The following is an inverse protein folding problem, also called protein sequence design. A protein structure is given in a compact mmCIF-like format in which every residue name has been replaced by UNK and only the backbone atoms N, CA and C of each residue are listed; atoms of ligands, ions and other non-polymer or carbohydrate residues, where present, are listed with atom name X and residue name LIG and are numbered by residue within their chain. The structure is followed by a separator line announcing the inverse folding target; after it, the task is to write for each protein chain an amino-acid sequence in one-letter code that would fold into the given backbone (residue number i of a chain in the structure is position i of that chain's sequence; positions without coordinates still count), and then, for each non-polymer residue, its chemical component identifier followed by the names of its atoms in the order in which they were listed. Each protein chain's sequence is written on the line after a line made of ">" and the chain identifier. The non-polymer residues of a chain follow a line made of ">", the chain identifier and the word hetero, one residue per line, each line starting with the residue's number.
data_IF_640603229572
#
_entry.id   IF_640603229572
#
_cell.length_a   1.000
_cell.length_b   1.000
_cell.length_c   1.000
_cell.angle_alpha   90.00
_cell.angle_beta   90.00
_cell.angle_gamma   90.00
#
_symmetry.space_group_name_H-M   'P 1'
#
loop_
_entity.id
_entity.type
_entity.pdbx_description
1 polymer ?
#
# COMPACT_ATOMS: atom_id res chain seq x y z
N UNK A 1 -98.60 -11.12 74.92
CA UNK A 1 -98.31 -10.03 74.36
C UNK A 1 -96.50 -9.98 75.22
N UNK A 2 -95.68 -10.46 74.16
CA UNK A 2 -94.92 -9.50 73.52
C UNK A 2 -93.94 -8.23 74.32
N UNK A 3 -92.92 -8.88 73.89
CA UNK A 3 -91.70 -9.25 72.73
C UNK A 3 -90.53 -8.97 73.57
N UNK A 4 -89.17 -9.31 72.65
CA UNK A 4 -87.55 -9.22 72.66
C UNK A 4 -87.17 -8.32 73.34
N UNK A 5 -85.81 -8.78 73.88
CA UNK A 5 -84.58 -9.04 73.27
C UNK A 5 -83.44 -9.82 74.11
N UNK A 6 -82.58 -10.20 73.80
CA UNK A 6 -81.53 -10.60 74.55
C UNK A 6 -80.16 -10.43 74.77
N UNK A 7 -79.37 -11.26 75.26
CA UNK A 7 -77.50 -10.65 75.36
C UNK A 7 -76.42 -9.64 75.85
N UNK A 8 -76.24 -9.01 77.17
CA UNK A 8 -75.33 -10.24 78.21
C UNK A 8 -73.95 -10.21 77.60
N UNK A 9 -73.08 -10.24 78.78
CA UNK A 9 -71.38 -9.89 78.77
C UNK A 9 -70.26 -10.89 79.12
N UNK A 10 -69.36 -10.08 78.82
CA UNK A 10 -67.85 -10.36 79.20
C UNK A 10 -66.82 -10.82 78.45
N UNK A 11 -65.79 -10.48 78.69
CA UNK A 11 -64.39 -11.22 78.67
C UNK A 11 -62.93 -10.57 78.59
N UNK A 12 -62.35 -11.19 79.26
CA UNK A 12 -60.43 -10.88 79.56
C UNK A 12 -59.24 -11.81 78.87
N UNK A 13 -57.97 -11.80 78.53
CA UNK A 13 -57.30 -11.68 79.85
C UNK A 13 -55.86 -10.94 79.56
N UNK A 14 -54.72 -11.71 79.86
CA UNK A 14 -53.27 -10.93 80.21
C UNK A 14 -52.26 -12.24 79.48
N UNK A 15 -50.55 -11.59 79.83
CA UNK A 15 -49.62 -12.40 79.46
C UNK A 15 -48.25 -12.66 80.64
N UNK A 16 -47.05 -13.16 79.57
CA UNK A 16 -46.67 -13.51 80.69
C UNK A 16 -44.70 -13.21 80.27
N UNK A 17 -43.94 -14.05 81.07
CA UNK A 17 -42.06 -14.09 80.90
C UNK A 17 -41.37 -15.03 81.84
N UNK A 18 -40.49 -15.46 81.68
CA UNK A 18 -38.97 -14.78 82.18
C UNK A 18 -37.92 -15.41 81.57
N UNK A 19 -36.42 -15.33 81.96
CA UNK A 19 -34.69 -15.79 81.81
C UNK A 19 -34.23 -15.41 81.00
N UNK A 20 -33.39 -16.01 80.81
CA UNK A 20 -32.10 -16.39 81.45
C UNK A 20 -30.35 -16.20 81.86
N UNK A 21 -29.30 -17.00 81.82
CA UNK A 21 -28.21 -17.11 82.50
C UNK A 21 -26.46 -17.11 81.63
N UNK A 22 -25.80 -16.13 82.90
CA UNK A 22 -24.06 -16.66 83.16
C UNK A 22 -23.01 -17.66 82.08
N UNK A 23 -22.29 -17.72 82.15
CA UNK A 23 -20.76 -16.76 82.06
C UNK A 23 -19.52 -17.83 81.97
N UNK A 24 -18.43 -17.35 81.69
CA UNK A 24 -16.79 -17.33 82.01
C UNK A 24 -16.44 -18.31 80.98
N UNK A 25 -15.14 -19.01 80.71
CA UNK A 25 -13.88 -18.22 81.58
C UNK A 25 -12.61 -18.65 80.64
N UNK A 26 -11.57 -17.69 80.50
CA UNK A 26 -10.05 -18.50 80.24
C UNK A 26 -9.77 -18.61 78.68
N UNK A 27 -8.52 -19.55 78.10
CA UNK A 27 -7.05 -18.72 78.13
C UNK A 27 -6.68 -19.14 77.35
N UNK A 28 -5.51 -17.86 76.99
CA UNK A 28 -4.28 -17.26 76.35
C UNK A 28 -3.69 -19.05 75.20
N UNK A 29 -3.79 -18.59 73.95
CA UNK A 29 -2.87 -19.29 73.61
C UNK A 29 -2.68 -18.76 71.87
N UNK A 30 -1.80 -18.41 71.25
CA UNK A 30 -1.33 -18.03 70.31
C UNK A 30 -0.10 -18.70 69.02
N UNK A 31 -0.90 -18.73 67.78
CA UNK A 31 -0.10 -18.73 66.50
C UNK A 31 -0.43 -17.65 65.91
N UNK A 32 0.50 -17.23 65.05
CA UNK A 32 0.33 -16.11 63.81
C UNK A 32 -0.01 -16.54 62.55
N UNK A 33 -0.76 -15.57 61.55
CA UNK A 33 -0.69 -14.97 60.27
C UNK A 33 -1.66 -15.84 59.83
N UNK A 34 -2.21 -15.85 58.98
CA UNK A 34 -2.59 -14.71 57.74
C UNK A 34 -3.48 -13.70 57.04
N UNK A 35 -3.42 -13.54 56.27
CA UNK A 35 -4.36 -11.89 56.28
C UNK A 35 -5.99 -12.58 56.05
N UNK A 36 -6.88 -11.46 56.64
CA UNK A 36 -8.04 -10.93 56.79
C UNK A 36 -7.91 -10.34 55.10
N UNK A 37 -8.29 -11.01 54.34
CA UNK A 37 -8.37 -10.13 53.01
C UNK A 37 -10.09 -9.29 53.02
N UNK A 38 -9.62 -7.97 52.82
CA UNK A 38 -10.75 -7.11 52.96
C UNK A 38 -11.83 -7.23 51.84
N UNK A 39 -12.87 -8.05 52.48
CA UNK A 39 -13.47 -8.69 51.47
C UNK A 39 -14.54 -7.70 50.93
N UNK A 40 -13.86 -6.79 50.01
CA UNK A 40 -15.06 -5.68 48.88
C UNK A 40 -15.75 -6.57 48.24
N UNK A 41 -16.97 -5.92 49.03
CA UNK A 41 -18.40 -6.84 48.38
C UNK A 41 -18.45 -6.60 46.76
N UNK A 42 -17.79 -7.22 46.08
CA UNK A 42 -17.81 -7.50 44.55
C UNK A 42 -20.04 -7.88 44.44
N UNK A 43 -20.65 -6.62 43.79
CA UNK A 43 -21.68 -6.63 43.39
C UNK A 43 -22.00 -7.12 42.44
N UNK A 44 -22.19 -7.88 41.81
CA UNK A 44 -22.18 -8.73 40.37
C UNK A 44 -23.58 -8.11 40.32
N UNK A 45 -23.48 -7.36 39.28
CA UNK A 45 -24.50 -6.61 39.09
C UNK A 45 -25.36 -7.15 37.83
N UNK A 46 -26.04 -8.61 38.27
CA UNK A 46 -27.54 -8.82 37.36
C UNK A 46 -27.46 -9.15 36.16
N UNK A 47 -25.88 -9.67 35.74
CA UNK A 47 -26.35 -10.29 33.96
C UNK A 47 -26.58 -9.93 32.87
N UNK A 48 -26.85 -8.61 32.68
CA UNK A 48 -26.41 -7.83 31.85
C UNK A 48 -24.52 -7.80 31.36
N UNK A 49 -24.45 -7.87 29.90
CA UNK A 49 -23.18 -7.08 29.34
C UNK A 49 -22.56 -5.86 30.29
N UNK A 50 -21.34 -5.92 30.02
CA UNK A 50 -20.94 -4.31 30.75
C UNK A 50 -20.45 -3.69 29.35
N UNK A 51 -22.04 -2.39 28.84
CA UNK A 51 -21.43 -1.91 27.95
C UNK A 51 -20.55 -1.49 27.83
N UNK A 52 -19.31 -0.98 26.79
CA UNK A 52 -18.57 -0.01 26.45
C UNK A 52 -19.25 1.35 26.35
N UNK A 53 -18.71 2.25 26.55
CA UNK A 53 -19.07 3.57 26.55
C UNK A 53 -19.76 3.67 24.82
N UNK A 54 -20.97 3.88 24.65
CA UNK A 54 -21.88 4.25 23.36
C UNK A 54 -21.17 4.66 22.36
N UNK A 55 -20.28 4.66 21.36
CA UNK A 55 -19.22 5.24 20.51
C UNK A 55 -18.49 4.09 19.65
N UNK A 56 -19.32 2.99 19.36
CA UNK A 56 -18.66 2.22 17.81
C UNK A 56 -18.51 3.10 16.66
N UNK A 57 -17.62 3.84 16.05
CA UNK A 57 -17.64 4.03 14.75
C UNK A 57 -17.07 3.43 13.42
N UNK A 58 -17.51 2.75 12.89
CA UNK A 58 -18.04 1.77 11.59
C UNK A 58 -17.52 2.60 10.64
N UNK A 59 -16.13 2.69 9.86
CA UNK A 59 -15.48 3.39 8.73
C UNK A 59 -14.95 2.36 8.09
N UNK A 60 -15.13 1.28 7.60
CA UNK A 60 -14.10 0.60 6.73
C UNK A 60 -14.68 0.83 5.37
N UNK A 61 -13.51 1.12 4.62
CA UNK A 61 -13.27 1.65 3.04
C UNK A 61 -13.20 0.69 2.22
N UNK A 62 -13.09 -0.63 2.99
CA UNK A 62 -13.38 -1.76 1.61
C UNK A 62 -15.18 -2.94 1.68
N UNK A 63 -15.94 -2.38 2.61
CA UNK A 63 -16.99 -2.85 2.70
C UNK A 63 -18.14 -2.53 4.09
N UNK A 64 -19.17 -1.85 3.01
CA UNK A 64 -20.25 -0.73 3.62
C UNK A 64 -20.98 -1.59 5.24
N UNK A 65 -20.69 -2.43 5.40
CA UNK A 65 -21.69 -3.80 5.92
C UNK A 65 -21.12 -3.68 7.40
N UNK A 66 -19.73 -4.16 7.79
CA UNK A 66 -19.19 -4.87 8.70
C UNK A 66 -19.46 -4.02 10.19
N UNK A 67 -19.99 -4.89 10.62
CA UNK A 67 -20.31 -4.83 12.11
C UNK A 67 -19.33 -5.21 12.84
N UNK A 68 -18.13 -4.28 13.89
CA UNK A 68 -17.46 -4.53 15.04
C UNK A 68 -17.89 -4.52 16.38
N UNK A 69 -17.56 -5.64 17.13
CA UNK A 69 -18.10 -5.34 18.33
C UNK A 69 -16.61 -6.07 19.10
N UNK A 70 -16.52 -4.83 20.11
CA UNK A 70 -15.40 -5.25 21.09
C UNK A 70 -15.82 -6.12 22.53
N UNK A 71 -15.01 -6.68 22.75
CA UNK A 71 -14.86 -7.89 23.46
C UNK A 71 -13.80 -7.72 25.13
N UNK A 72 -14.39 -7.95 26.13
CA UNK A 72 -13.77 -7.70 27.39
C UNK A 72 -13.50 -8.68 28.39
N UNK A 73 -12.57 -9.41 28.48
CA UNK A 73 -12.33 -10.46 29.80
C UNK A 73 -11.61 -9.58 30.68
N UNK A 74 -12.31 -10.77 31.95
CA UNK A 74 -11.69 -10.58 33.24
C UNK A 74 -10.52 -11.57 33.24
N UNK A 75 -8.71 -10.92 33.29
CA UNK A 75 -7.51 -11.16 33.65
C UNK A 75 -7.02 -11.39 34.84
N UNK A 76 -6.54 -12.01 35.52
CA UNK A 76 -6.19 -12.38 36.35
C UNK A 76 -4.61 -11.73 36.85
N UNK A 77 -4.32 -11.10 37.70
CA UNK A 77 -3.07 -10.47 38.24
C UNK A 77 -2.83 -10.11 39.84
N UNK A 78 -1.59 -10.21 39.83
CA UNK A 78 -1.70 -9.92 41.28
C UNK A 78 -2.30 -8.59 42.19
N UNK A 79 -2.63 -9.18 43.55
CA UNK A 79 -3.07 -8.27 44.20
C UNK A 79 -4.65 -8.02 43.63
N UNK A 80 -4.88 -8.34 42.50
CA UNK A 80 -6.42 -8.31 41.43
C UNK A 80 -6.43 -8.32 40.38
N UNK A 81 -7.12 -8.94 39.87
CA UNK A 81 -7.58 -9.30 38.39
C UNK A 81 -8.59 -7.78 37.83
N UNK A 82 -8.42 -7.34 36.46
CA UNK A 82 -9.15 -6.49 36.00
C UNK A 82 -9.90 -7.43 34.83
N UNK A 83 -10.92 -6.15 34.26
CA UNK A 83 -11.33 -6.46 32.68
C UNK A 83 -10.53 -5.79 31.94
N UNK A 84 -9.84 -6.45 30.84
CA UNK A 84 -9.16 -5.97 29.77
C UNK A 84 -10.01 -5.87 28.40
N UNK A 85 -9.58 -5.04 27.31
CA UNK A 85 -10.06 -5.16 26.07
C UNK A 85 -9.50 -6.38 25.37
N UNK A 86 -9.69 -7.37 24.98
CA UNK A 86 -9.24 -8.30 24.58
C UNK A 86 -9.42 -9.60 23.35
N UNK A 87 -10.65 -9.07 23.06
CA UNK A 87 -10.46 -9.32 21.45
C UNK A 87 -11.68 -8.27 20.60
N UNK A 88 -11.78 -8.54 19.44
CA UNK A 88 -13.02 -8.06 18.66
C UNK A 88 -13.50 -9.37 17.87
N UNK A 89 -14.92 -8.81 17.49
CA UNK A 89 -15.48 -9.67 16.60
C UNK A 89 -15.80 -9.16 15.30
N UNK A 90 -15.44 -9.13 14.24
CA UNK A 90 -16.17 -8.56 12.94
C UNK A 90 -17.17 -9.46 12.38
N UNK A 91 -18.46 -9.24 12.07
CA UNK A 91 -19.43 -10.07 11.09
C UNK A 91 -20.09 -8.86 9.99
N UNK A 92 -20.88 -9.79 9.08
CA UNK A 92 -20.90 -9.79 7.73
C UNK A 92 -19.94 -8.50 7.41
N UNK A 93 -18.53 -9.15 6.73
CA UNK A 93 -17.68 -9.07 6.37
C UNK A 93 -17.19 -9.53 4.88
N UNK A 94 -17.81 -8.97 3.58
CA UNK A 94 -17.18 -9.34 2.40
C UNK A 94 -15.48 -9.56 2.42
N UNK A 95 -15.23 -11.06 1.75
CA UNK A 95 -13.86 -11.25 2.02
C UNK A 95 -13.76 -11.92 0.16
N UNK A 96 -14.26 -11.24 -0.77
CA UNK A 96 -14.21 -11.19 -2.13
C UNK A 96 -13.31 -10.03 -2.44
N UNK A 97 -13.36 -9.95 -3.57
CA UNK A 97 -12.16 -9.11 -4.13
C UNK A 97 -13.10 -7.70 -4.70
N UNK A 98 -12.88 -6.57 -4.32
CA UNK A 98 -13.32 -5.42 -4.39
C UNK A 98 -13.23 -5.30 -6.44
N UNK A 99 -14.27 -4.36 -7.01
CA UNK A 99 -14.60 -4.39 -8.22
C UNK A 99 -15.38 -3.34 -8.45
N UNK A 100 -15.53 -2.66 -10.13
CA UNK A 100 -16.50 -1.43 -10.10
C UNK A 100 -17.81 -2.20 -10.45
N UNK A 101 -18.06 -3.31 -9.81
CA UNK A 101 -19.71 -3.69 -10.56
C UNK A 101 -19.57 -4.52 -8.70
N UNK A 102 -18.49 -4.57 -7.88
CA UNK A 102 -18.59 -4.77 -6.33
C UNK A 102 -17.72 -3.75 -5.98
N UNK A 103 -18.64 -2.81 -5.02
CA UNK A 103 -17.98 -1.59 -4.40
C UNK A 103 -17.39 -2.19 -3.15
N UNK A 104 -17.97 -2.71 -2.45
CA UNK A 104 -17.40 -4.02 -1.37
C UNK A 104 -16.88 -5.08 -1.90
N UNK A 105 -15.95 -5.41 -0.69
CA UNK A 105 -15.24 -6.51 -1.17
C UNK A 105 -13.89 -6.31 -0.32
N UNK A 106 -13.43 -6.51 0.92
CA UNK A 106 -12.29 -6.77 1.80
C UNK A 106 -10.76 -7.76 1.41
N UNK A 107 -10.77 -8.77 0.63
CA UNK A 107 -9.90 -9.54 0.00
C UNK A 107 -8.60 -8.79 -0.38
N UNK A 108 -7.27 -8.93 0.14
CA UNK A 108 -6.24 -8.44 -0.02
C UNK A 108 -5.87 -6.90 0.74
N UNK A 109 -6.76 -6.64 1.89
CA UNK A 109 -6.70 -5.53 2.62
C UNK A 109 -6.43 -5.83 4.23
N UNK A 110 -5.48 -5.01 4.81
CA UNK A 110 -5.38 -5.10 6.14
C UNK A 110 -6.54 -4.33 6.91
N UNK A 111 -7.31 -4.54 7.57
CA UNK A 111 -7.95 -4.26 8.44
C UNK A 111 -7.66 -3.59 9.40
N UNK A 112 -7.42 -2.18 10.08
CA UNK A 112 -6.51 -1.57 11.30
C UNK A 112 -7.72 -1.29 12.49
N UNK A 113 -7.27 -1.63 13.32
CA UNK A 113 -8.52 -1.47 14.47
C UNK A 113 -7.99 -0.46 15.43
N UNK A 114 -8.69 0.32 16.23
CA UNK A 114 -8.02 1.60 16.61
C UNK A 114 -9.20 1.62 17.95
N UNK A 115 -8.60 1.76 19.35
CA UNK A 115 -9.40 2.01 20.36
C UNK A 115 -9.49 3.36 21.06
N UNK A 116 -10.19 4.33 21.63
CA UNK A 116 -9.54 5.76 22.05
C UNK A 116 -10.49 5.28 23.07
N UNK A 117 -9.83 7.00 24.15
CA UNK A 117 -10.31 7.22 25.48
C UNK A 117 -12.10 8.39 25.23
N UNK A 118 -12.37 8.38 26.47
CA UNK A 118 -13.17 9.41 26.30
C UNK A 118 -13.12 11.11 25.96
N UNK A 119 -11.76 11.01 25.84
CA UNK A 119 -11.31 12.50 25.18
C UNK A 119 -10.96 12.29 23.20
N UNK A 120 -10.85 11.10 23.03
CA UNK A 120 -10.74 10.90 21.57
C UNK A 120 -9.09 10.84 21.17
N UNK A 121 -8.12 10.53 22.38
CA UNK A 121 -7.22 10.19 22.12
C UNK A 121 -6.77 8.72 22.13
N UNK A 122 -5.67 8.42 21.23
CA UNK A 122 -5.53 6.33 20.26
C UNK A 122 -5.36 5.92 22.01
N UNK A 123 -5.86 4.49 22.08
CA UNK A 123 -5.32 3.85 23.26
C UNK A 123 -4.04 3.60 22.78
N UNK A 124 -3.20 2.80 23.01
CA UNK A 124 -2.30 1.51 22.25
C UNK A 124 -1.99 0.50 22.69
N UNK A 125 -1.66 -0.77 22.22
CA UNK A 125 -1.82 -0.99 20.52
C UNK A 125 -2.94 -0.74 20.05
N UNK A 126 -2.62 -0.36 18.91
CA UNK A 126 -3.58 -1.04 17.30
C UNK A 126 -3.82 -2.00 17.13
N UNK A 127 -4.53 -2.61 16.59
CA UNK A 127 -4.78 -4.09 16.25
C UNK A 127 -5.00 -4.55 14.98
N UNK A 128 -4.27 -5.39 13.92
CA UNK A 128 -4.56 -5.35 12.74
C UNK A 128 -5.19 -7.02 12.23
N UNK A 129 -5.94 -6.75 11.10
CA UNK A 129 -6.27 -8.33 10.73
C UNK A 129 -6.18 -8.24 8.92
N UNK A 130 -5.19 -9.30 8.62
CA UNK A 130 -5.66 -9.15 7.14
C UNK A 130 -6.48 -10.12 6.57
N UNK A 131 -6.88 -9.83 5.70
CA UNK A 131 -7.87 -10.27 4.87
C UNK A 131 -7.56 -11.14 3.88
N UNK A 132 -7.65 -12.19 3.73
CA UNK A 132 -7.75 -13.33 2.66
C UNK A 132 -9.08 -14.48 2.08
N UNK A 133 -8.97 -14.31 1.35
CA UNK A 133 -10.06 -14.72 0.48
C UNK A 133 -10.31 -16.71 0.70
N UNK A 134 -9.69 -16.98 2.15
CA UNK A 134 -9.57 -18.29 2.51
C UNK A 134 -9.40 -18.73 3.73
N UNK A 135 -8.59 -17.59 4.27
CA UNK A 135 -7.81 -17.35 5.93
C UNK A 135 -8.20 -15.74 6.28
N UNK A 136 -8.17 -15.77 7.16
CA UNK A 136 -7.38 -14.20 7.85
C UNK A 136 -6.54 -14.26 8.89
N UNK A 137 -5.25 -13.36 8.84
CA UNK A 137 -4.40 -13.68 9.76
C UNK A 137 -4.10 -12.22 10.56
N UNK A 138 -2.68 -12.65 11.26
CA UNK A 138 -2.81 -11.22 12.13
C UNK A 138 -1.29 -11.39 13.21
N UNK A 139 -0.77 -10.15 13.38
CA UNK A 139 0.63 -10.49 14.14
C UNK A 139 0.13 -10.46 15.72
N UNK A 140 -1.04 -9.80 15.68
CA UNK A 140 -1.50 -9.25 17.26
C UNK A 140 -1.96 -10.55 18.01
N UNK A 141 -2.49 -11.51 16.99
CA UNK A 141 -2.64 -12.65 18.15
C UNK A 141 -3.95 -13.79 17.00
N UNK A 142 -4.60 -14.56 17.31
CA UNK A 142 -5.33 -15.58 16.86
C UNK A 142 -6.59 -14.80 16.45
N UNK A 143 -6.76 -15.17 15.23
CA UNK A 143 -8.06 -15.24 14.06
C UNK A 143 -8.56 -15.99 13.45
N UNK A 144 -9.40 -16.55 14.55
CA UNK A 144 -10.83 -17.64 14.02
C UNK A 144 -11.70 -17.02 13.37
N UNK A 145 -11.90 -17.52 12.35
CA UNK A 145 -12.99 -17.02 11.32
C UNK A 145 -13.40 -17.92 10.63
N UNK A 146 -14.58 -18.02 10.23
CA UNK A 146 -15.36 -18.98 9.18
C UNK A 146 -16.21 -18.74 8.18
N UNK A 147 -16.87 -18.73 7.13
CA UNK A 147 -17.57 -18.54 5.60
C UNK A 147 -17.31 -17.54 4.97
N UNK A 148 -15.95 -17.72 4.12
CA UNK A 148 -15.21 -16.76 3.51
C UNK A 148 -16.46 -16.50 2.25
N UNK A 149 -16.56 -15.30 2.25
CA UNK A 149 -17.69 -15.22 1.03
C UNK A 149 -17.72 -13.34 1.38
N UNK A 150 -19.31 -12.93 1.31
CA UNK A 150 -19.51 -11.63 1.11
C UNK A 150 -20.47 -11.74 2.66
N UNK A 151 -21.04 -12.44 3.33
CA UNK A 151 -21.04 -12.56 4.63
C UNK A 151 -20.12 -13.25 5.36
N UNK A 152 -18.91 -13.12 5.40
CA UNK A 152 -17.80 -13.59 6.31
C UNK A 152 -17.49 -13.32 7.98
N UNK A 153 -16.84 -13.82 8.83
CA UNK A 153 -17.41 -13.41 10.09
C UNK A 153 -15.42 -14.02 10.80
N UNK A 154 -15.37 -13.20 11.47
CA UNK A 154 -13.68 -12.85 11.98
C UNK A 154 -13.65 -12.74 13.60
N UNK A 155 -13.38 -13.14 14.50
CA UNK A 155 -12.59 -12.97 16.06
C UNK A 155 -11.39 -12.49 15.94
N UNK A 156 -10.81 -11.40 16.21
CA UNK A 156 -9.12 -11.10 16.19
C UNK A 156 -8.95 -11.39 17.98
N UNK A 157 -8.41 -12.51 18.79
CA UNK A 157 -8.45 -12.69 20.13
C UNK A 157 -6.78 -12.30 20.06
N UNK A 158 -6.14 -10.93 21.25
CA UNK A 158 -4.69 -11.03 21.69
C UNK A 158 -3.98 -11.09 21.92
N UNK A 159 -2.99 -11.78 21.50
CA UNK A 159 -1.89 -12.19 22.39
C UNK A 159 -1.29 -11.64 23.41
N UNK A 160 -1.77 -10.08 23.38
CA UNK A 160 -1.45 -9.40 24.43
C UNK A 160 -2.50 -7.97 24.65
N UNK A 161 -3.76 -8.19 25.64
CA UNK A 161 -4.53 -7.51 26.52
C UNK A 161 -4.15 -6.52 27.38
N UNK A 162 -3.30 -5.10 26.91
CA UNK A 162 -3.05 -4.49 27.95
C UNK A 162 -3.78 -3.53 28.48
N UNK A 163 -4.98 -2.92 27.03
CA UNK A 163 -6.00 -1.53 27.30
C UNK A 163 -6.43 -2.75 28.83
N UNK A 164 -6.91 -1.37 29.49
CA UNK A 164 -8.23 -1.61 30.28
C UNK A 164 -9.92 -1.61 29.70
N UNK A 165 -10.64 -2.41 29.88
CA UNK A 165 -12.00 -1.95 29.34
C UNK A 165 -12.86 -0.67 29.72
N UNK A 166 -12.53 -0.30 31.03
CA UNK A 166 -13.03 0.73 30.89
C UNK A 166 -12.38 1.99 30.43
N UNK A 167 -11.41 2.01 29.64
CA UNK A 167 -10.27 3.41 29.01
C UNK A 167 -11.32 3.43 27.85
N UNK A 168 -11.98 2.30 27.09
CA UNK A 168 -12.43 2.11 25.80
C UNK A 168 -13.80 2.77 25.47
N UNK A 169 -13.47 4.25 25.26
CA UNK A 169 -14.66 5.01 24.67
C UNK A 169 -15.36 4.96 23.54
N UNK A 170 -14.17 4.78 22.29
CA UNK A 170 -14.46 4.18 20.77
C UNK A 170 -13.55 3.22 20.40
N UNK A 171 -14.16 2.51 19.75
CA UNK A 171 -13.18 1.65 19.01
C UNK A 171 -13.49 2.02 17.35
N UNK A 172 -12.53 2.10 16.65
CA UNK A 172 -12.65 2.71 14.78
C UNK A 172 -11.96 1.64 14.04
N UNK A 173 -12.81 1.38 13.11
CA UNK A 173 -11.98 0.00 12.09
C UNK A 173 -11.78 0.97 10.56
N UNK A 174 -10.92 0.88 10.16
CA UNK A 174 -10.08 1.14 8.94
C UNK A 174 -9.42 0.52 7.74
N UNK A 175 -9.45 0.21 6.53
CA UNK A 175 -9.44 -0.78 5.95
C UNK A 175 -8.09 -0.46 4.69
N UNK A 176 -6.88 -0.59 5.17
CA UNK A 176 -5.46 -0.13 3.59
C UNK A 176 -5.82 -1.13 2.98
N UNK A 177 -4.78 -1.28 1.99
CA UNK A 177 -4.22 -2.14 1.18
C UNK A 177 -3.53 -3.17 2.53
N UNK A 178 -3.11 -4.69 2.25
CA UNK A 178 -2.26 -5.28 3.08
C UNK A 178 -1.33 -5.38 2.51
N UNK A 179 -0.21 -4.35 3.34
CA UNK A 179 1.32 -4.78 3.59
C UNK A 179 1.54 -6.45 3.17
N UNK A 180 0.87 -7.22 2.23
CA UNK A 180 1.09 -8.34 1.80
C UNK A 180 2.68 -7.69 1.35
N UNK A 181 3.91 -8.53 1.84
CA UNK A 181 5.37 -8.06 0.85
C UNK A 181 5.22 -8.88 -0.56
N UNK A 182 4.26 -8.40 -1.10
CA UNK A 182 4.29 -8.27 -2.71
C UNK A 182 5.67 -8.18 -3.04
N UNK A 183 6.54 -8.67 -3.22
CA UNK A 183 7.89 -8.67 -3.84
C UNK A 183 7.96 -7.35 -4.90
N UNK A 184 8.85 -6.28 -4.36
CA UNK A 184 8.88 -5.17 -5.31
C UNK A 184 9.05 -5.41 -6.94
N UNK A 185 8.52 -5.36 -7.74
CA UNK A 185 8.21 -5.84 -8.66
C UNK A 185 9.33 -5.79 -9.77
N UNK A 186 10.39 -7.31 -9.94
CA UNK A 186 11.39 -7.18 -10.08
C UNK A 186 10.95 -7.30 -12.11
N UNK A 187 10.97 -6.43 -12.53
CA UNK A 187 11.35 -6.54 -13.86
C UNK A 187 12.09 -6.93 -14.86
N UNK A 188 12.14 -8.34 -15.33
CA UNK A 188 13.24 -8.21 -16.42
C UNK A 188 13.60 -8.17 -17.75
N UNK A 189 14.57 -7.98 -18.31
CA UNK A 189 15.09 -7.51 -19.87
C UNK A 189 14.56 -8.24 -20.74
N UNK A 190 13.39 -7.58 -21.35
CA UNK A 190 12.53 -8.34 -22.58
C UNK A 190 11.22 -8.24 -21.96
N UNK A 191 10.81 -7.87 -20.67
CA UNK A 191 9.42 -8.37 -20.59
C UNK A 191 8.60 -6.95 -20.42
N UNK A 192 7.26 -6.05 -20.11
CA UNK A 192 6.62 -5.25 -20.66
C UNK A 192 6.82 -4.36 -19.35
N UNK A 193 7.27 -2.97 -19.61
CA UNK A 193 7.01 -2.34 -18.21
C UNK A 193 5.74 -1.39 -18.26
N UNK A 194 5.93 -0.52 -16.99
CA UNK A 194 4.49 0.26 -16.27
C UNK A 194 4.08 0.96 -17.91
N UNK A 195 4.78 1.60 -18.74
CA UNK A 195 4.17 2.47 -19.66
C UNK A 195 3.94 1.82 -20.85
N UNK A 196 4.02 0.44 -21.13
CA UNK A 196 3.67 -1.04 -22.04
C UNK A 196 4.51 -0.85 -23.26
N UNK A 197 5.80 -0.31 -22.56
CA UNK A 197 7.03 -0.22 -23.58
C UNK A 197 7.48 -2.07 -22.50
N UNK A 198 8.26 -1.79 -23.83
CA UNK A 198 9.79 -3.26 -23.62
C UNK A 198 10.98 -3.24 -22.69
N UNK A 199 11.06 -3.66 -21.54
CA UNK A 199 12.62 -3.27 -20.95
C UNK A 199 13.57 -3.47 -21.10
N UNK A 200 14.56 -2.70 -21.58
CA UNK A 200 15.93 -2.98 -22.49
C UNK A 200 16.98 -2.82 -21.50
N UNK A 201 16.86 -2.54 -19.79
CA UNK A 201 17.75 -1.82 -19.01
C UNK A 201 17.18 -2.09 -17.82
N UNK A 202 18.14 -3.11 -17.17
CA UNK A 202 17.26 -3.12 -15.75
C UNK A 202 19.23 -2.70 -14.86
N UNK A 203 18.73 -2.08 -13.34
CA UNK A 203 19.75 -1.48 -12.19
C UNK A 203 19.79 -2.32 -10.98
N UNK A 204 20.21 -4.15 -11.32
CA UNK A 204 20.31 -4.44 -9.73
C UNK A 204 20.94 -4.22 -8.96
N UNK A 205 21.62 -2.74 -8.80
CA UNK A 205 21.96 -2.39 -7.12
C UNK A 205 20.65 -1.77 -6.35
N UNK A 206 20.79 -1.27 -5.23
CA UNK A 206 20.01 -1.29 -4.03
C UNK A 206 19.56 0.35 -4.47
N UNK A 207 20.83 1.34 -4.84
CA UNK A 207 20.12 2.89 -5.20
C UNK A 207 19.78 3.13 -6.64
N UNK A 208 19.97 2.35 -7.46
CA UNK A 208 19.44 2.51 -9.13
C UNK A 208 20.95 3.49 -9.68
N UNK A 209 19.80 4.33 -10.69
CA UNK A 209 20.35 5.20 -11.10
C UNK A 209 19.91 6.71 -11.48
N UNK A 210 20.54 7.89 -11.43
CA UNK A 210 19.58 9.00 -10.95
C UNK A 210 19.71 9.90 -13.13
N UNK A 211 18.33 9.12 -13.64
CA UNK A 211 18.19 10.17 -14.65
C UNK A 211 17.79 11.77 -14.21
N UNK A 212 18.57 12.58 -14.42
CA UNK A 212 18.21 13.84 -13.51
C UNK A 212 16.86 14.68 -14.08
N UNK A 213 15.66 14.62 -13.35
CA UNK A 213 14.66 15.43 -13.13
C UNK A 213 13.92 14.37 -13.80
N UNK A 214 13.57 12.49 -13.98
CA UNK A 214 13.24 11.85 -14.39
C UNK A 214 12.25 11.51 -13.07
N UNK A 215 10.75 11.12 -13.08
CA UNK A 215 9.72 10.83 -11.73
C UNK A 215 10.75 9.87 -10.93
N UNK A 216 11.62 9.10 -11.11
CA UNK A 216 11.70 8.51 -10.31
C UNK A 216 13.58 8.40 -9.66
N UNK A 217 13.94 9.92 -10.90
CA UNK A 217 15.28 10.42 -9.89
C UNK A 217 15.51 10.49 -8.61
N UNK A 218 16.11 10.02 -7.62
CA UNK A 218 17.42 9.71 -8.16
C UNK A 218 17.61 8.40 -7.70
N UNK A 219 16.44 7.62 -7.84
CA UNK A 219 16.55 5.68 -8.06
C UNK A 219 15.78 5.09 -8.83
N UNK A 220 16.31 5.61 -10.22
CA UNK A 220 15.28 4.67 -11.32
C UNK A 220 16.14 3.23 -11.08
N UNK A 221 15.21 2.18 -11.43
CA UNK A 221 15.88 0.70 -12.00
C UNK A 221 15.86 0.50 -13.09
N UNK A 222 14.91 0.79 -13.76
CA UNK A 222 14.86 0.22 -15.28
C UNK A 222 14.36 1.55 -16.02
N UNK A 223 14.55 1.15 -17.54
CA UNK A 223 14.61 1.56 -18.92
C UNK A 223 13.55 0.86 -19.45
N UNK A 224 12.37 1.18 -20.09
CA UNK A 224 11.77 0.61 -20.89
C UNK A 224 11.32 1.43 -22.36
N UNK A 225 11.69 1.25 -23.46
CA UNK A 225 11.55 1.24 -24.58
C UNK A 225 10.36 1.26 -25.21
N UNK A 226 9.40 1.93 -26.24
CA UNK A 226 8.25 2.39 -27.25
C UNK A 226 8.03 0.99 -27.69
N UNK A 227 6.63 0.49 -27.79
CA UNK A 227 6.50 -0.54 -28.89
C UNK A 227 6.04 0.10 -30.13
N UNK A 228 6.56 -0.60 -31.22
CA UNK A 228 6.79 -0.23 -31.94
C UNK A 228 5.10 -0.59 -33.14
N UNK A 229 4.20 -1.53 -32.54
CA UNK A 229 3.01 -1.62 -33.08
C UNK A 229 1.85 -1.27 -31.96
N UNK A 230 1.95 0.37 -31.74
CA UNK A 230 1.19 0.95 -30.58
C UNK A 230 -0.38 0.99 -30.68
N UNK A 231 -1.26 -0.15 -30.12
CA UNK A 231 -3.17 -0.24 -30.04
C UNK A 231 -3.70 0.92 -29.59
N UNK A 232 -2.58 2.07 -29.24
CA UNK A 232 -3.17 2.95 -29.42
C UNK A 232 -2.91 4.05 -29.71
N UNK A 233 -3.30 4.93 -31.00
CA UNK A 233 -2.83 5.97 -31.67
C UNK A 233 -2.49 7.10 -30.92
N UNK A 234 -1.87 7.44 -30.56
CA UNK A 234 -1.15 8.54 -30.14
C UNK A 234 0.14 9.21 -29.95
N UNK A 235 0.15 10.34 -30.72
CA UNK A 235 1.54 11.52 -30.79
C UNK A 235 2.81 11.01 -31.50
N UNK A 236 3.14 9.43 -31.69
CA UNK A 236 4.22 9.45 -32.22
C UNK A 236 4.51 7.84 -32.76
N UNK A 237 5.35 7.87 -34.20
CA UNK A 237 4.88 6.57 -35.16
C UNK A 237 6.17 6.21 -35.46
N UNK A 238 6.92 5.06 -35.48
CA UNK A 238 8.13 4.70 -35.76
C UNK A 238 8.16 5.01 -37.08
N UNK A 239 8.69 6.27 -37.46
CA UNK A 239 9.01 6.74 -38.53
C UNK A 239 10.27 7.92 -38.14
N UNK A 240 10.65 8.28 -39.59
CA UNK A 240 11.86 9.25 -39.22
C UNK A 240 11.98 10.74 -39.16
N UNK A 241 12.34 11.61 -37.91
CA UNK A 241 12.15 12.70 -37.61
C UNK A 241 14.02 13.34 -37.82
N UNK A 242 13.47 14.97 -38.04
CA UNK A 242 14.91 15.94 -38.22
C UNK A 242 15.01 16.23 -36.07
N UNK A 243 15.84 16.08 -36.22
CA UNK A 243 16.42 16.03 -34.61
C UNK A 243 15.57 17.21 -33.87
N UNK A 244 16.11 18.50 -34.39
CA UNK A 244 15.25 19.62 -33.57
C UNK A 244 14.67 20.97 -34.60
N UNK A 245 13.40 21.96 -34.61
CA UNK A 245 13.65 22.30 -35.35
C UNK A 245 14.56 24.03 -35.59
N UNK A 246 15.43 24.06 -34.88
CA UNK A 246 17.04 24.88 -34.98
C UNK A 246 18.32 23.82 -35.44
N UNK A 247 18.15 23.35 -36.49
CA UNK A 247 19.26 22.67 -36.95
C UNK A 247 20.44 23.84 -37.37
N UNK A 248 20.45 24.78 -36.43
CA UNK A 248 21.67 25.35 -37.07
C UNK A 248 22.40 26.01 -35.44
N UNK A 249 21.52 26.32 -34.77
CA UNK A 249 22.23 26.70 -33.30
C UNK A 249 22.42 25.67 -32.24
N UNK A 250 23.04 25.40 -31.31
CA UNK A 250 23.55 25.11 -30.75
C UNK A 250 22.58 24.90 -29.21
N UNK A 251 22.30 23.71 -28.39
CA UNK A 251 21.20 23.81 -27.10
C UNK A 251 22.35 24.04 -25.97
N UNK A 252 23.27 23.27 -26.88
CA UNK A 252 25.13 23.45 -25.86
C UNK A 252 25.14 23.35 -24.25
N UNK A 253 23.78 22.69 -23.71
CA UNK A 253 23.81 22.13 -22.67
C UNK A 253 23.46 20.76 -22.21
N UNK A 254 23.13 19.49 -23.32
CA UNK A 254 22.89 18.22 -23.55
C UNK A 254 24.26 17.36 -22.99
N UNK A 255 24.02 16.69 -22.19
CA UNK A 255 25.20 16.19 -21.87
C UNK A 255 25.22 14.94 -22.85
N UNK A 256 25.64 13.39 -23.01
CA UNK A 256 26.55 12.52 -23.84
C UNK A 256 26.06 11.59 -22.79
N UNK A 257 26.46 11.20 -21.34
CA UNK A 257 26.51 10.34 -20.36
C UNK A 257 25.26 9.62 -20.12
N UNK A 258 25.57 8.85 -19.49
CA UNK A 258 24.35 7.51 -19.44
C UNK A 258 23.35 8.17 -18.51
N UNK A 259 21.87 8.35 -18.34
CA UNK A 259 21.02 8.75 -17.10
C UNK A 259 20.99 10.54 -17.51
N UNK A 260 21.17 10.73 -18.85
CA UNK A 260 20.58 11.97 -19.62
C UNK A 260 19.65 12.79 -20.44
N UNK A 261 19.40 11.08 -20.75
CA UNK A 261 17.66 11.52 -21.71
C UNK A 261 16.98 12.40 -21.46
N UNK A 262 16.44 12.48 -20.44
CA UNK A 262 15.55 13.21 -19.57
C UNK A 262 15.84 14.53 -20.09
N UNK A 263 16.52 15.23 -19.34
CA UNK A 263 17.11 16.63 -19.12
C UNK A 263 17.84 16.80 -20.83
N UNK A 264 18.48 15.99 -21.46
CA UNK A 264 18.86 16.77 -22.83
C UNK A 264 17.37 16.63 -23.51
N UNK A 265 16.16 15.91 -23.31
CA UNK A 265 15.70 16.02 -24.24
C UNK A 265 14.28 16.92 -23.66
N UNK A 266 14.17 17.44 -22.55
CA UNK A 266 13.64 18.87 -21.81
C UNK A 266 14.63 19.87 -22.52
N UNK A 267 15.76 19.86 -22.04
CA UNK A 267 16.83 21.02 -23.02
C UNK A 267 16.36 21.10 -24.44
N UNK A 268 16.24 20.01 -25.50
CA UNK A 268 16.09 20.44 -27.19
C UNK A 268 14.53 20.62 -27.16
N UNK A 269 13.23 20.49 -26.16
CA UNK A 269 12.14 21.23 -26.81
C UNK A 269 11.90 22.20 -25.81
N UNK A 270 12.88 23.22 -25.30
CA UNK A 270 13.17 24.16 -24.48
C UNK A 270 14.00 25.21 -25.55
N UNK A 271 14.18 24.68 -26.83
CA UNK A 271 15.72 25.18 -27.04
C UNK A 271 15.27 26.46 -28.32
N UNK A 272 15.78 27.63 -27.96
CA UNK A 272 15.44 28.53 -28.62
C UNK A 272 15.18 28.77 -30.11
N UNK A 273 14.26 29.38 -30.62
CA UNK A 273 13.81 29.37 -31.94
C UNK A 273 13.53 27.81 -32.73
N UNK A 274 13.60 27.20 -32.06
CA UNK A 274 13.10 25.87 -33.04
C UNK A 274 12.47 24.70 -31.79
N UNK A 275 12.91 24.46 -30.22
CA UNK A 275 12.63 23.42 -30.01
C UNK A 275 10.84 23.03 -29.61
N UNK A 276 10.01 23.46 -29.85
CA UNK A 276 8.89 23.67 -29.89
C UNK A 276 8.33 23.18 -31.06
N UNK A 277 8.85 23.25 -31.83
CA UNK A 277 8.23 22.67 -33.69
C UNK A 277 8.37 21.57 -33.20
N UNK A 278 6.93 21.38 -33.94
CA UNK A 278 6.08 19.87 -33.89
C UNK A 278 6.83 19.05 -34.91
N UNK A 279 6.70 17.00 -34.67
CA UNK A 279 7.15 16.19 -35.27
C UNK A 279 8.74 16.53 -35.53
N UNK A 280 9.52 16.79 -34.19
CA UNK A 280 11.00 16.38 -34.27
C UNK A 280 11.33 15.78 -32.91
N UNK A 281 12.76 15.01 -33.28
CA UNK A 281 12.76 14.02 -31.98
C UNK A 281 12.56 14.26 -30.73
N UNK A 282 13.17 15.40 -30.19
CA UNK A 282 13.16 15.44 -28.84
C UNK A 282 11.16 15.88 -28.59
N UNK A 283 10.69 16.57 -29.45
CA UNK A 283 9.18 16.74 -29.33
C UNK A 283 8.13 16.02 -29.16
N UNK A 284 8.41 14.84 -30.37
CA UNK A 284 7.61 13.72 -30.74
C UNK A 284 8.10 12.68 -29.21
N UNK A 285 9.24 12.07 -28.75
CA UNK A 285 9.86 11.56 -27.79
C UNK A 285 8.55 11.73 -26.45
N UNK A 286 8.77 13.29 -26.04
CA UNK A 286 8.33 13.92 -24.58
C UNK A 286 6.42 14.29 -25.14
N UNK A 287 6.21 13.93 -26.03
CA UNK A 287 4.22 13.95 -26.52
C UNK A 287 4.13 12.29 -26.60
N UNK A 288 4.91 11.62 -26.64
CA UNK A 288 3.91 10.13 -26.43
C UNK A 288 3.83 9.55 -25.40
N UNK A 289 2.78 9.01 -25.50
CA UNK A 289 2.05 8.58 -24.06
C UNK A 289 1.94 6.64 -23.56
N UNK A 290 2.60 6.28 -24.49
CA UNK A 290 2.21 4.65 -24.64
C UNK A 290 0.71 4.48 -24.30
N UNK A 291 0.69 2.92 -24.32
CA UNK A 291 -0.51 2.34 -23.86
C UNK A 291 -1.51 2.87 -22.65
N UNK A 292 -0.35 3.25 -21.85
CA UNK A 292 -0.88 2.96 -20.34
C UNK A 292 -0.82 4.97 -20.20
N UNK A 293 -0.80 5.54 -20.91
CA UNK A 293 -1.08 7.39 -20.97
C UNK A 293 -0.29 8.07 -20.07
N UNK A 294 1.09 7.53 -19.95
CA UNK A 294 2.21 7.81 -19.36
C UNK A 294 2.73 9.49 -19.56
N UNK A 295 3.22 10.28 -19.14
CA UNK A 295 3.71 11.63 -19.50
C UNK A 295 5.23 11.31 -19.24
N UNK A 296 5.89 10.67 -18.46
CA UNK A 296 7.52 10.78 -18.44
C UNK A 296 8.21 9.91 -19.71
N UNK A 297 7.87 10.04 -21.12
CA UNK A 297 8.42 9.47 -21.79
C UNK A 297 9.74 10.65 -22.61
N UNK A 298 10.85 10.25 -23.20
CA UNK A 298 11.79 11.16 -23.72
C UNK A 298 12.66 10.09 -25.18
N UNK A 299 13.59 11.41 -25.26
CA UNK A 299 14.73 10.58 -26.31
C UNK A 299 15.95 10.49 -25.59
N UNK A 300 16.36 8.56 -25.61
CA UNK A 300 17.24 8.63 -25.31
C UNK A 300 18.79 9.33 -25.11
N UNK A 301 19.58 9.81 -24.25
CA UNK A 301 20.84 9.90 -24.65
C UNK A 301 21.96 8.66 -25.20
N UNK A 302 22.73 9.35 -26.00
CA UNK A 302 23.76 8.47 -26.59
C UNK A 302 24.54 7.00 -25.65
N UNK A 303 24.47 7.17 -24.76
CA UNK A 303 24.64 6.02 -23.90
C UNK A 303 23.12 5.26 -23.64
N UNK A 304 22.18 6.02 -23.16
CA UNK A 304 20.90 5.23 -23.37
C UNK A 304 20.64 4.33 -24.81
N UNK A 305 21.12 4.66 -25.93
CA UNK A 305 20.53 4.49 -26.91
C UNK A 305 21.57 3.12 -27.43
N UNK A 306 22.91 3.36 -26.84
CA UNK A 306 24.33 2.53 -27.05
C UNK A 306 23.32 1.40 -26.10
N UNK A 307 22.98 1.24 -24.89
CA UNK A 307 22.22 0.00 -24.05
C UNK A 307 21.55 -0.34 -25.26
N UNK A 308 20.33 0.25 -25.43
CA UNK A 308 19.48 -0.14 -26.25
C UNK A 308 19.63 -1.14 -27.66
N UNK A 309 20.78 -0.47 -28.31
CA UNK A 309 21.78 -1.06 -29.12
C UNK A 309 22.32 -2.73 -28.91
N UNK A 310 22.63 -2.13 -28.07
CA UNK A 310 23.46 -3.73 -26.94
C UNK A 310 22.52 -5.08 -26.76
N UNK A 311 21.08 -4.09 -26.08
CA UNK A 311 19.91 -5.03 -25.86
C UNK A 311 19.55 -5.71 -27.28
N UNK A 312 19.39 -4.74 -28.15
CA UNK A 312 19.16 -5.42 -29.78
C UNK A 312 19.93 -6.50 -30.15
N UNK A 313 21.18 -6.05 -30.02
CA UNK A 313 21.78 -7.14 -30.23
C UNK A 313 22.56 -8.49 -29.42
N UNK A 314 21.42 -8.89 -28.77
CA UNK A 314 21.71 -9.78 -28.33
C UNK A 314 22.92 -9.62 -27.20
N UNK A 315 23.80 -8.48 -26.72
CA UNK A 315 24.77 -8.84 -26.37
C UNK A 315 24.85 -8.09 -24.58
N UNK A 316 25.48 -8.97 -23.91
CA UNK A 316 25.90 -8.62 -22.19
C UNK A 316 25.88 -7.19 -22.33
N UNK A 317 25.68 -6.24 -21.02
CA UNK A 317 25.93 -5.55 -20.00
C UNK A 317 27.23 -5.20 -19.94
N UNK A 318 28.00 -4.14 -20.02
CA UNK A 318 29.39 -4.61 -19.52
C UNK A 318 30.05 -3.41 -18.59
N UNK A 319 29.62 -1.87 -19.50
CA UNK A 319 29.95 -0.53 -19.06
C UNK A 319 28.81 -0.07 -20.23
N UNK A 320 28.48 1.48 -19.56
CA UNK A 320 27.82 2.08 -20.63
C UNK A 320 28.48 2.77 -21.67
N UNK A 321 29.75 3.04 -21.84
CA UNK A 321 30.30 3.36 -22.75
C UNK A 321 31.22 2.51 -23.88
N UNK A 322 31.08 1.36 -23.25
CA UNK A 322 31.47 0.12 -24.26
C UNK A 322 30.45 0.30 -25.46
N UNK A 323 31.26 -0.11 -26.53
CA UNK A 323 30.10 0.29 -27.72
C UNK A 323 29.41 -0.73 -28.37
N UNK A 324 27.91 -0.78 -28.71
CA UNK A 324 27.64 -1.86 -29.00
C UNK A 324 28.42 -2.38 -30.61
N UNK A 325 28.46 -3.41 -30.71
CA UNK A 325 29.25 -4.22 -31.80
C UNK A 325 28.42 -5.20 -32.89
N UNK A 326 27.04 -5.67 -32.23
CA UNK A 326 26.08 -7.04 -33.03
C UNK A 326 25.51 -6.30 -33.71
N UNK A 327 25.55 -6.25 -34.88
CA UNK A 327 24.91 -6.31 -36.24
C UNK A 327 23.69 -7.40 -36.23
N UNK A 328 23.25 -8.53 -35.25
CA UNK A 328 22.43 -9.28 -35.01
C UNK A 328 21.11 -9.25 -34.39
N UNK A 329 19.90 -8.46 -34.93
CA UNK A 329 18.99 -8.69 -34.26
C UNK A 329 18.59 -9.92 -33.57
N UNK A 330 18.45 -9.17 -31.93
CA UNK A 330 18.13 -10.48 -31.40
C UNK A 330 16.60 -10.80 -31.04
N UNK A 331 16.14 -12.41 -31.35
CA UNK A 331 15.17 -12.52 -31.30
C UNK A 331 14.08 -13.80 -30.13
N UNK A 332 15.13 -13.00 -29.14
CA UNK A 332 14.46 -13.23 -27.71
C UNK A 332 13.51 -12.07 -27.45
N UNK A 333 12.92 -12.79 -26.37
CA UNK A 333 11.60 -11.36 -25.91
C UNK A 333 12.03 -10.14 -25.98
N UNK A 334 10.76 -9.34 -26.04
CA UNK A 334 11.07 -8.11 -26.33
C UNK A 334 11.67 -7.46 -27.42
N UNK A 335 12.73 -8.33 -28.10
CA UNK A 335 14.06 -7.30 -28.98
C UNK A 335 13.21 -7.46 -30.37
N UNK A 336 11.83 -7.92 -30.44
CA UNK A 336 11.00 -7.64 -31.98
C UNK A 336 10.69 -6.27 -31.81
N UNK A 337 11.41 -5.42 -33.01
CA UNK A 337 10.87 -4.16 -33.12
C UNK A 337 11.64 -2.76 -33.34
N UNK A 338 13.09 -3.12 -33.52
CA UNK A 338 14.10 -2.07 -34.15
C UNK A 338 14.06 -2.29 -35.71
N UNK A 339 14.10 -1.37 -36.66
CA UNK A 339 14.25 -1.56 -38.07
C UNK A 339 15.95 -1.13 -38.33
N UNK A 340 16.36 -2.04 -39.46
CA UNK A 340 17.88 -2.02 -39.54
C UNK A 340 18.24 -0.27 -40.20
N UNK A 341 18.42 0.32 -39.58
CA UNK A 341 17.95 1.95 -39.71
C UNK A 341 19.13 2.51 -38.85
N UNK A 342 19.08 4.17 -38.90
CA UNK A 342 19.59 5.04 -37.83
C UNK A 342 18.16 5.24 -36.87
N UNK A 343 18.77 5.33 -35.52
CA UNK A 343 17.54 6.08 -35.05
C UNK A 343 18.81 7.13 -34.19
N UNK A 344 18.08 8.51 -33.99
CA UNK A 344 18.34 9.82 -32.59
C UNK A 344 18.75 9.13 -31.55
N UNK A 345 19.39 10.03 -31.04
CA UNK A 345 19.74 9.78 -29.64
C UNK A 345 19.17 11.61 -29.34
N UNK A 346 19.13 12.08 -28.08
CA UNK A 346 18.98 13.64 -27.50
C UNK A 346 20.46 14.24 -27.12
N UNK A 347 21.44 13.60 -27.17
CA UNK A 347 22.69 14.37 -26.99
C UNK A 347 23.37 15.09 -28.27
N UNK A 348 23.56 16.16 -28.43
CA UNK A 348 24.33 17.21 -29.20
C UNK A 348 25.75 16.74 -29.56
N UNK A 349 25.76 17.20 -30.56
CA UNK A 349 27.67 16.75 -31.17
C UNK A 349 28.61 18.45 -31.24
N UNK A 350 27.37 19.52 -31.99
CA UNK A 350 27.78 20.63 -32.70
C UNK A 350 26.44 21.30 -32.45
N UNK A 351 26.58 22.07 -33.15
CA UNK A 351 25.20 23.59 -33.79
C UNK A 351 24.33 22.93 -34.81
N UNK A 352 24.94 22.03 -35.47
CA UNK A 352 24.33 21.33 -36.64
C UNK A 352 24.59 20.04 -36.89
N UNK A 353 25.10 18.87 -35.89
CA UNK A 353 25.18 17.53 -35.52
C UNK A 353 24.69 17.14 -33.93
N UNK A 354 24.02 16.04 -34.22
CA UNK A 354 23.78 15.48 -32.99
C UNK A 354 24.36 13.96 -33.07
N UNK A 355 24.29 13.42 -31.78
CA UNK A 355 24.50 11.77 -32.02
C UNK A 355 23.69 10.77 -32.22
N UNK A 356 24.09 9.85 -33.44
CA UNK A 356 22.84 9.23 -33.84
C UNK A 356 23.10 7.77 -33.82
N UNK A 357 22.65 6.69 -33.67
CA UNK A 357 23.14 5.06 -33.32
C UNK A 357 22.35 3.97 -34.79
N UNK A 358 23.52 3.22 -35.46
CA UNK A 358 23.22 2.93 -36.40
C UNK A 358 22.54 1.40 -35.67
N UNK A 359 21.31 0.83 -36.26
CA UNK A 359 20.79 -0.87 -35.60
C UNK A 359 21.10 -1.72 -36.51
N UNK A 360 21.31 -0.91 -38.04
CA UNK A 360 22.33 -2.43 -39.05
C UNK A 360 23.28 -2.58 -38.97
N UNK A 361 24.21 -1.94 -38.24
CA UNK A 361 25.78 -2.32 -37.95
C UNK A 361 26.53 -1.90 -37.18
N UNK A 362 25.25 -1.36 -35.91
CA UNK A 362 26.15 -1.02 -34.77
C UNK A 362 27.10 0.54 -34.61
N UNK A 363 26.90 1.11 -35.94
CA UNK A 363 27.85 2.28 -35.72
C UNK A 363 27.23 3.78 -35.34
N UNK A 364 27.72 4.07 -34.02
CA UNK A 364 27.54 5.35 -33.64
C UNK A 364 28.42 6.39 -33.93
N UNK A 365 27.55 7.64 -34.53
CA UNK A 365 28.43 8.68 -35.02
C UNK A 365 27.50 10.02 -34.86
N UNK A 366 27.95 11.52 -35.09
CA UNK A 366 27.24 12.27 -35.25
C UNK A 366 26.72 12.12 -36.88
N UNK A 367 25.46 13.00 -36.60
CA UNK A 367 24.90 13.19 -37.80
C UNK A 367 24.00 14.16 -37.78
N UNK A 368 24.06 15.13 -39.13
CA UNK A 368 23.65 16.74 -39.50
C UNK A 368 21.87 16.35 -38.97
N UNK A 369 21.41 17.11 -37.98
CA UNK A 369 20.39 17.26 -37.43
C UNK A 369 19.16 17.62 -38.09
N UNK A 370 19.19 18.07 -39.62
CA UNK A 370 18.16 18.23 -40.40
C UNK A 370 18.33 16.92 -41.51
N UNK A 371 18.80 15.92 -41.18
CA UNK A 371 18.48 14.67 -41.63
C UNK A 371 17.25 14.01 -41.17
N UNK A 372 16.26 13.16 -41.50
CA UNK A 372 15.88 12.38 -41.11
C UNK A 372 16.32 11.30 -40.68
N UNK A 373 15.96 10.75 -39.13
CA UNK A 373 16.24 9.58 -38.38
C UNK A 373 15.19 9.46 -37.66
N UNK A 374 15.15 7.71 -37.25
CA UNK A 374 14.67 7.23 -36.29
C UNK A 374 14.24 7.42 -35.11
N UNK A 375 13.05 7.81 -34.09
CA UNK A 375 13.36 8.02 -33.06
C UNK A 375 12.14 7.02 -31.98
N UNK A 376 12.75 6.36 -31.07
CA UNK A 376 12.41 5.16 -30.49
C UNK A 376 12.11 6.22 -28.75
N UNK A 377 10.98 6.38 -28.51
CA UNK A 377 10.53 7.30 -26.91
C UNK A 377 11.17 5.71 -26.02
N UNK A 378 12.03 6.36 -25.20
CA UNK A 378 12.29 5.71 -23.99
C UNK A 378 11.66 6.03 -22.15
N UNK A 379 11.41 5.63 -21.25
CA UNK A 379 10.82 5.85 -20.41
C UNK A 379 11.79 5.43 -18.67
N UNK A 380 11.92 5.70 -17.89
CA UNK A 380 13.17 5.35 -16.60
C UNK A 380 11.86 5.08 -15.66
N UNK A 381 12.07 4.21 -14.91
CA UNK A 381 11.34 3.96 -13.38
C UNK A 381 11.89 3.16 -12.62
#
# INVERSE_FOLDING_TARGET
>A
MSLLDFANQSKSPRSAKPFKVILGAGALAAVIGLGSTFAANIRLNTGAPIEFGQGVAQTTACDSNVILTPISTFVNADGGGEFKFTAITLVGLDTTEQSEISPDGCAGKILTIKAYDDNGVLLNPSYTISVGVSAFTSEDGTTPGSNFGEESSVTLTFDTAVIASTDVYRVTIESGLSEATVPPIVYAVGETGPGGGTIFYVDDSVEGFDETGAPCSPNCHYLEAAPTNPAVLDYWTDDSYQWSGNISDGVGTTSEGFSSGWENTWQLINQPNGGTALAKAGTIAHAYRGPNGLTDWFLPSRHELNTMCKWQGGLAWVSNEEPCTSPVNNSGPGAAGFMDDGYWSSSEFDATSAMGQSFYNASQSDVIKAVPMRVRPIRAF
#
